data_IF_691869086030
#
_entry.id   IF_691869086030
#
_cell.length_a   1.000
_cell.length_b   1.000
_cell.length_c   1.000
_cell.angle_alpha   90.00
_cell.angle_beta   90.00
_cell.angle_gamma   90.00
#
_symmetry.space_group_name_H-M   'P 1'
#
loop_
_entity.id
_entity.type
_entity.pdbx_description
1 polymer ?
#
# COMPACT_ATOMS: atom_id res chain seq x y z
N UNK A 1 -0.25 9.10 -25.34
CA UNK A 1 -0.99 10.10 -24.21
C UNK A 1 -2.15 11.10 -24.68
N UNK A 2 -3.33 10.64 -24.23
CA UNK A 2 -4.77 11.71 -24.75
C UNK A 2 -4.51 12.75 -23.92
N UNK A 3 -4.56 14.04 -24.76
CA UNK A 3 -4.73 15.02 -23.60
C UNK A 3 -5.94 15.11 -23.52
N UNK A 4 -6.10 15.67 -22.00
CA UNK A 4 -7.12 15.75 -20.82
C UNK A 4 -8.70 16.29 -21.08
N UNK A 5 -8.94 16.09 -22.16
CA UNK A 5 -10.57 16.95 -22.87
C UNK A 5 -10.68 15.79 -24.12
N UNK A 6 -9.76 14.76 -24.96
CA UNK A 6 -9.96 13.78 -25.83
C UNK A 6 -10.86 12.62 -25.32
N UNK A 7 -11.69 12.32 -25.86
CA UNK A 7 -12.01 11.18 -26.02
C UNK A 7 -11.02 9.85 -25.35
N UNK A 8 -11.05 8.95 -25.05
CA UNK A 8 -10.14 7.85 -24.75
C UNK A 8 -10.33 6.70 -23.25
N UNK A 9 -9.76 5.76 -23.24
CA UNK A 9 -10.25 4.80 -22.05
C UNK A 9 -9.91 5.00 -20.35
N UNK A 10 -10.61 5.32 -20.00
CA UNK A 10 -10.06 5.42 -18.04
C UNK A 10 -9.69 4.45 -17.75
N UNK A 11 -8.12 4.51 -16.99
CA UNK A 11 -7.63 3.63 -16.12
C UNK A 11 -7.51 4.09 -14.59
N UNK A 12 -7.76 3.45 -13.75
CA UNK A 12 -7.60 3.81 -12.16
C UNK A 12 -6.78 2.96 -11.92
N UNK A 13 -5.70 3.33 -11.34
CA UNK A 13 -3.91 2.99 -10.69
C UNK A 13 -3.88 2.75 -9.11
N UNK A 14 -3.92 1.33 -8.75
CA UNK A 14 -3.91 0.82 -7.29
C UNK A 14 -2.50 0.72 -7.00
N UNK A 15 -1.98 1.59 -5.89
CA UNK A 15 -0.67 1.38 -5.89
C UNK A 15 -0.13 0.69 -4.96
N UNK A 16 0.74 0.03 -4.73
CA UNK A 16 1.43 -1.16 -3.42
C UNK A 16 1.05 -0.23 -2.20
N UNK A 17 2.49 -1.06 -1.43
CA UNK A 17 1.63 -0.75 0.05
C UNK A 17 2.45 0.52 0.62
N UNK A 18 3.52 1.34 -0.42
CA UNK A 18 3.69 2.60 -0.36
C UNK A 18 2.58 3.46 -0.55
N UNK A 19 0.84 2.91 -0.92
CA UNK A 19 0.30 3.80 -0.43
C UNK A 19 0.12 5.69 -1.74
N UNK A 20 1.39 5.99 -2.22
CA UNK A 20 0.88 6.70 -3.23
C UNK A 20 1.10 6.41 -4.58
N UNK A 21 0.42 7.38 -5.97
CA UNK A 21 0.61 6.62 -7.16
C UNK A 21 1.75 6.83 -8.07
N UNK A 22 2.64 7.48 -7.09
CA UNK A 22 4.09 8.66 -7.60
C UNK A 22 4.79 6.76 -8.03
N UNK A 23 4.45 6.02 -7.69
CA UNK A 23 5.33 4.24 -8.25
C UNK A 23 4.74 4.46 -10.35
N UNK A 24 3.29 5.12 -10.64
CA UNK A 24 3.22 5.14 -12.00
C UNK A 24 3.69 6.15 -12.58
N UNK A 25 4.50 6.81 -12.32
CA UNK A 25 5.11 8.42 -12.96
C UNK A 25 5.60 7.67 -14.32
N UNK A 26 6.19 6.87 -13.93
CA UNK A 26 7.16 6.42 -15.27
C UNK A 26 6.00 5.26 -16.23
N UNK A 27 5.39 4.81 -15.71
CA UNK A 27 4.33 3.78 -16.43
C UNK A 27 3.24 4.31 -16.96
N UNK A 28 2.56 5.01 -16.97
CA UNK A 28 1.95 6.32 -17.26
C UNK A 28 2.34 7.02 -18.60
N UNK A 29 3.20 7.17 -18.81
CA UNK A 29 3.93 8.22 -20.12
C UNK A 29 4.16 7.06 -21.36
N UNK A 30 3.59 5.67 -21.47
CA UNK A 30 3.71 5.07 -21.83
C UNK A 30 1.45 4.63 -22.75
N UNK A 31 1.10 5.21 -21.98
CA UNK A 31 -0.16 4.73 -22.15
C UNK A 31 -0.94 5.21 -22.58
N UNK A 32 -2.26 4.98 -23.65
CA UNK A 32 -3.09 5.78 -24.35
C UNK A 32 -4.36 5.77 -23.54
N UNK A 33 -4.77 6.25 -22.81
CA UNK A 33 -5.11 6.27 -21.41
C UNK A 33 -5.38 7.81 -20.49
N UNK A 34 -6.59 7.59 -20.29
CA UNK A 34 -6.88 8.45 -19.14
C UNK A 34 -6.45 8.19 -18.06
N UNK A 35 -5.33 8.28 -16.73
CA UNK A 35 -4.69 7.47 -16.00
C UNK A 35 -4.93 8.28 -14.81
N UNK A 36 -6.09 7.76 -13.85
CA UNK A 36 -6.11 8.07 -12.33
C UNK A 36 -5.37 7.60 -11.66
N UNK A 37 -4.45 7.94 -10.87
CA UNK A 37 -3.66 7.39 -9.42
C UNK A 37 -4.28 7.57 -8.15
N UNK A 38 -5.10 6.13 -7.60
CA UNK A 38 -5.90 6.17 -6.34
C UNK A 38 -4.40 6.28 -5.25
N UNK A 39 -5.11 7.47 -3.91
CA UNK A 39 -4.39 7.67 -3.08
C UNK A 39 -4.53 6.85 -2.09
N UNK A 40 -4.15 5.45 -1.39
CA UNK A 40 -4.41 4.52 -0.19
C UNK A 40 -3.85 5.18 1.45
N UNK A 41 -4.18 6.43 0.92
CA UNK A 41 -3.51 6.71 2.27
C UNK A 41 -5.29 6.99 2.71
N UNK A 42 -5.66 5.33 3.53
CA UNK A 42 -7.10 5.03 3.97
C UNK A 42 -6.78 5.47 5.06
N UNK A 43 -8.11 5.57 5.57
CA UNK A 43 -8.45 6.28 6.87
C UNK A 43 -8.20 5.24 7.48
N UNK A 44 -7.37 6.17 8.80
CA UNK A 44 -7.12 4.74 10.38
C UNK A 44 -7.78 4.51 10.78
N UNK A 45 -9.66 4.72 10.53
CA UNK A 45 -10.62 3.57 11.08
C UNK A 45 -10.73 2.56 10.14
N UNK A 46 -10.11 2.23 9.17
CA UNK A 46 -10.27 0.90 8.09
C UNK A 46 -9.31 -0.12 8.68
N UNK A 47 -10.03 -1.32 9.41
CA UNK A 47 -9.43 -2.46 9.94
C UNK A 47 -9.35 -3.41 9.03
N UNK A 48 -9.53 -3.69 7.74
CA UNK A 48 -9.25 -4.52 6.86
C UNK A 48 -9.47 -4.24 5.25
N UNK A 49 -9.36 -5.26 4.61
CA UNK A 49 -9.11 -5.00 2.89
C UNK A 49 -10.37 -4.42 2.55
N UNK A 50 -11.34 -5.32 3.17
CA UNK A 50 -13.32 -4.98 2.58
C UNK A 50 -13.47 -3.60 2.84
N UNK A 51 -13.27 -3.08 4.14
CA UNK A 51 -13.52 -1.64 4.79
C UNK A 51 -12.79 -0.67 3.61
N UNK A 52 -11.68 -0.95 3.57
CA UNK A 52 -10.35 -0.13 2.91
C UNK A 52 -11.42 -0.21 1.48
N UNK A 53 -11.49 -1.59 0.79
CA UNK A 53 -12.17 -1.39 -0.49
C UNK A 53 -13.51 -0.60 -0.42
N UNK A 54 -14.48 -0.47 0.16
CA UNK A 54 -15.85 -0.20 0.71
C UNK A 54 -15.58 1.33 0.48
N UNK A 55 -14.52 1.68 1.31
CA UNK A 55 -14.86 2.99 1.46
C UNK A 55 -13.79 3.49 -0.40
N UNK A 56 -13.42 3.18 -0.85
CA UNK A 56 -12.76 3.59 -2.12
C UNK A 56 -14.03 3.18 -3.01
N UNK A 57 -14.67 2.37 -3.03
CA UNK A 57 -16.07 1.99 -3.88
C UNK A 57 -16.64 3.70 -4.62
N UNK A 58 -17.22 4.71 -4.15
CA UNK A 58 -17.92 6.09 -4.19
C UNK A 58 -16.61 6.74 -5.15
N UNK A 59 -15.56 6.72 -4.74
CA UNK A 59 -14.76 7.38 -5.47
C UNK A 59 -14.47 6.61 -6.87
N UNK A 60 -14.05 5.34 -6.73
CA UNK A 60 -14.06 4.49 -8.09
C UNK A 60 -15.24 4.64 -8.96
N UNK A 61 -16.63 4.65 -8.83
CA UNK A 61 -17.91 4.53 -9.46
C UNK A 61 -17.78 5.82 -10.28
N UNK A 62 -17.59 7.12 -9.70
CA UNK A 62 -17.50 8.49 -10.18
C UNK A 62 -16.74 8.61 -11.37
N UNK A 63 -15.77 7.74 -11.78
CA UNK A 63 -14.81 7.45 -13.12
C UNK A 63 -15.46 5.83 -14.20
N UNK A 64 -16.40 5.62 -13.35
CA UNK A 64 -17.08 4.93 -14.42
C UNK A 64 -18.89 4.81 -14.54
N UNK A 65 -19.53 6.01 -15.15
CA UNK A 65 -20.95 6.29 -15.00
C UNK A 65 -21.71 4.95 -16.02
N UNK A 66 -20.73 4.53 -16.78
CA UNK A 66 -20.96 3.60 -17.79
C UNK A 66 -21.14 1.87 -17.46
N UNK A 67 -20.75 1.95 -16.02
CA UNK A 67 -20.81 0.19 -15.05
C UNK A 67 -19.74 -0.05 -15.52
N UNK A 68 -18.54 -0.05 -16.64
CA UNK A 68 -17.51 -0.56 -17.10
C UNK A 68 -16.09 -0.03 -16.58
N UNK A 69 -15.33 -0.84 -15.96
CA UNK A 69 -14.29 -0.19 -15.18
C UNK A 69 -12.87 -1.09 -15.84
N UNK A 70 -11.99 0.09 -15.79
CA UNK A 70 -10.62 -0.46 -16.42
C UNK A 70 -9.65 -0.25 -14.63
N UNK A 71 -9.32 -1.61 -13.84
CA UNK A 71 -8.19 -1.02 -12.95
C UNK A 71 -7.00 -1.90 -13.27
N UNK A 72 -6.08 -1.07 -12.40
CA UNK A 72 -4.40 -1.48 -12.25
C UNK A 72 -4.12 -1.89 -11.23
N UNK A 73 -3.98 -2.88 -10.67
CA UNK A 73 -2.86 -2.97 -9.31
C UNK A 73 -1.93 -3.31 -9.64
N UNK A 74 -0.60 -2.71 -8.80
CA UNK A 74 0.46 -3.11 -8.51
C UNK A 74 0.79 -3.71 -7.26
N UNK A 75 1.28 -4.77 -6.81
CA UNK A 75 1.65 -5.03 -5.42
C UNK A 75 0.30 -5.03 -4.58
N UNK A 76 0.87 -4.80 -3.34
CA UNK A 76 -0.29 -4.17 -2.38
C UNK A 76 -2.22 -3.90 -3.53
N UNK A 77 -1.46 -3.27 -4.15
CA UNK A 77 -2.93 -2.44 -5.12
C UNK A 77 -3.75 -3.58 -5.62
N UNK A 78 -3.09 -4.61 -6.06
CA UNK A 78 -3.62 -5.91 -6.52
C UNK A 78 -5.16 -6.17 -5.74
N UNK A 79 -4.82 -6.84 -4.69
CA UNK A 79 -5.78 -6.95 -4.14
C UNK A 79 -6.93 -5.80 -3.52
N UNK A 80 -6.58 -4.82 -3.45
CA UNK A 80 -7.39 -3.80 -3.28
C UNK A 80 -8.10 -3.33 -4.95
N UNK A 81 -7.71 -3.59 -5.83
CA UNK A 81 -8.05 -4.01 -7.08
C UNK A 81 -9.04 -4.73 -7.46
N UNK A 82 -8.90 -5.95 -6.89
CA UNK A 82 -9.81 -7.38 -6.99
C UNK A 82 -11.10 -7.06 -6.02
N UNK A 83 -10.74 -6.85 -4.65
CA UNK A 83 -11.56 -6.22 -4.00
C UNK A 83 -12.93 -5.63 -4.46
N UNK A 84 -12.10 -4.34 -4.76
CA UNK A 84 -13.18 -3.30 -5.10
C UNK A 84 -13.65 -3.52 -6.60
N UNK A 85 -13.15 -4.95 -7.26
CA UNK A 85 -13.77 -5.10 -8.45
C UNK A 85 -14.91 -5.79 -8.11
N UNK A 86 -14.76 -6.72 -7.18
CA UNK A 86 -16.00 -8.21 -6.69
C UNK A 86 -17.09 -7.17 -5.96
N UNK A 87 -16.92 -5.53 -4.99
CA UNK A 87 -17.63 -4.96 -4.86
C UNK A 87 -18.64 -4.35 -6.16
N UNK A 88 -17.67 -4.21 -6.94
CA UNK A 88 -17.95 -3.30 -8.12
C UNK A 88 -19.46 -4.25 -9.27
N UNK A 89 -18.80 -5.72 -9.29
CA UNK A 89 -19.59 -6.82 -9.77
C UNK A 89 -20.83 -6.78 -9.42
N UNK A 90 -21.04 -6.82 -7.94
CA UNK A 90 -22.23 -7.26 -6.93
C UNK A 90 -23.46 -6.20 -7.48
N UNK A 91 -22.94 -4.60 -7.94
CA UNK A 91 -23.46 -3.65 -7.93
C UNK A 91 -23.72 -3.68 -9.61
N UNK A 92 -23.67 -4.53 -9.88
CA UNK A 92 -23.75 -5.02 -11.82
C UNK A 92 -22.68 -4.06 -12.71
N UNK A 93 -21.83 -4.15 -12.46
CA UNK A 93 -20.55 -3.38 -13.36
C UNK A 93 -20.07 -4.66 -13.98
N UNK A 94 -19.14 -4.86 -14.93
CA UNK A 94 -18.02 -5.11 -15.37
C UNK A 94 -16.95 -4.89 -15.87
N UNK A 95 -15.95 -5.49 -16.31
CA UNK A 95 -14.96 -4.82 -16.66
C UNK A 95 -13.44 -5.71 -16.67
N UNK A 96 -12.37 -4.93 -16.78
CA UNK A 96 -11.04 -5.43 -16.77
C UNK A 96 -10.46 -5.29 -15.23
N UNK A 97 -9.36 -5.87 -14.71
CA UNK A 97 -8.38 -5.95 -13.74
C UNK A 97 -7.25 -6.64 -14.76
N UNK A 98 -5.68 -5.54 -14.12
CA UNK A 98 -4.79 -5.89 -14.80
C UNK A 98 -4.02 -6.22 -13.18
N UNK A 99 -3.43 -7.20 -12.71
CA UNK A 99 -2.45 -7.14 -11.66
C UNK A 99 -1.14 -7.36 -12.24
N UNK A 100 -0.16 -6.50 -11.53
CA UNK A 100 1.30 -6.51 -11.45
C UNK A 100 1.83 -6.77 -10.43
N UNK A 101 2.34 -7.74 -10.35
CA UNK A 101 3.12 -8.38 -9.48
C UNK A 101 2.75 -8.56 -8.05
N UNK A 102 1.24 -9.24 -8.25
CA UNK A 102 0.27 -9.32 -7.20
C UNK A 102 -0.71 -10.13 -7.48
N UNK A 103 -0.90 -11.10 -5.95
CA UNK A 103 -2.26 -11.88 -6.00
C UNK A 103 -2.41 -11.95 -4.92
N UNK A 104 -4.07 -12.29 -4.48
CA UNK A 104 -4.25 -12.58 -3.10
C UNK A 104 -3.72 -14.10 -2.27
N UNK A 105 -3.59 -15.14 -3.31
CA UNK A 105 -2.67 -16.01 -2.94
C UNK A 105 -1.12 -16.03 -2.54
N UNK A 106 -0.43 -15.72 -3.23
CA UNK A 106 0.63 -14.67 -3.34
C UNK A 106 1.59 -14.28 -2.08
N UNK A 107 0.61 -12.99 -1.71
CA UNK A 107 0.24 -11.96 -0.53
C UNK A 107 0.34 -12.95 1.10
N UNK A 108 -1.24 -13.66 0.52
CA UNK A 108 -1.24 -14.93 1.89
C UNK A 108 -0.12 -15.18 2.05
N UNK A 109 0.75 -16.12 1.10
CA UNK A 109 2.14 -16.93 1.18
C UNK A 109 3.03 -16.11 1.67
N UNK A 110 3.35 -15.59 1.25
CA UNK A 110 4.36 -14.17 1.80
C UNK A 110 4.38 -14.05 3.03
N UNK A 111 3.46 -13.49 3.26
CA UNK A 111 2.72 -12.83 4.85
C UNK A 111 3.37 -14.01 5.64
N UNK A 112 2.79 -14.67 5.51
CA UNK A 112 2.81 -16.34 6.15
C UNK A 112 4.25 -16.60 6.53
N UNK A 113 5.30 -17.02 5.12
CA UNK A 113 6.24 -16.72 4.94
C UNK A 113 7.62 -15.79 6.12
N UNK A 114 7.02 -14.35 6.01
CA UNK A 114 7.11 -13.21 7.61
C UNK A 114 6.67 -14.06 8.71
N UNK A 115 6.21 -14.81 8.98
CA UNK A 115 5.27 -14.92 10.42
C UNK A 115 4.60 -14.28 11.06
N UNK A 116 3.95 -13.14 10.35
CA UNK A 116 3.58 -11.97 10.51
C UNK A 116 2.26 -12.29 11.56
N UNK A 117 1.41 -13.20 11.47
CA UNK A 117 0.60 -13.96 12.56
C UNK A 117 1.23 -13.80 14.05
N UNK A 118 2.64 -13.92 14.17
CA UNK A 118 3.18 -13.40 15.54
C UNK A 118 3.22 -12.22 15.61
N UNK A 119 2.62 -11.22 16.61
CA UNK A 119 2.80 -10.15 16.65
C UNK A 119 4.02 -9.59 16.97
N UNK A 120 4.97 -10.07 17.78
CA UNK A 120 6.69 -9.53 17.49
C UNK A 120 7.02 -9.77 16.40
N UNK A 121 6.90 -10.87 15.13
CA UNK A 121 7.54 -10.76 14.03
C UNK A 121 6.98 -10.27 13.31
N UNK A 122 5.53 -9.18 13.44
CA UNK A 122 5.03 -8.08 12.41
C UNK A 122 5.55 -7.29 12.81
N UNK A 123 5.89 -6.20 14.18
CA UNK A 123 6.17 -5.34 14.89
C UNK A 123 7.65 -5.26 14.20
N UNK A 124 8.55 -6.12 14.35
CA UNK A 124 9.76 -6.21 13.86
C UNK A 124 9.91 -6.35 12.38
N UNK A 125 9.37 -6.66 11.35
CA UNK A 125 8.99 -6.58 10.20
C UNK A 125 8.58 -5.32 9.76
N UNK A 126 7.66 -4.81 10.19
CA UNK A 126 7.09 -3.57 9.84
C UNK A 126 8.02 -2.61 10.23
N UNK A 127 9.36 -2.23 11.59
CA UNK A 127 10.27 -1.44 11.96
C UNK A 127 10.92 -1.65 11.06
N UNK A 128 11.86 -3.04 10.32
CA UNK A 128 12.80 -3.24 9.14
C UNK A 128 12.19 -2.48 7.81
N UNK A 129 10.73 -2.61 7.54
CA UNK A 129 10.63 -2.19 6.31
C UNK A 129 10.51 -0.23 6.63
N UNK A 130 10.44 0.16 7.65
CA UNK A 130 10.76 1.56 8.08
C UNK A 130 12.23 1.73 8.00
N UNK A 131 13.49 0.71 8.25
CA UNK A 131 14.45 1.60 8.05
C UNK A 131 14.79 1.19 6.81
N UNK A 132 13.86 0.27 5.64
CA UNK A 132 14.51 0.46 4.28
C UNK A 132 14.64 1.58 3.82
N UNK A 133 13.45 2.92 4.04
CA UNK A 133 13.73 4.15 3.05
C UNK A 133 15.14 5.03 3.60
N UNK A 134 15.83 4.56 4.79
CA UNK A 134 16.98 5.11 4.97
C UNK A 134 18.37 4.17 5.25
N UNK A 135 17.84 3.07 4.58
CA UNK A 135 19.20 1.91 4.69
C UNK A 135 19.44 0.75 4.24
N UNK A 136 20.23 0.44 3.63
CA UNK A 136 20.48 -0.73 2.81
C UNK A 136 20.03 -1.84 3.40
N UNK A 137 20.18 -2.82 3.07
CA UNK A 137 19.34 -4.26 3.52
C UNK A 137 20.05 -4.85 4.51
N UNK A 138 21.33 -4.59 4.17
CA UNK A 138 23.00 -5.52 4.74
C UNK A 138 22.90 -4.57 5.87
N UNK A 139 22.51 -3.27 6.04
CA UNK A 139 22.50 -2.61 7.73
C UNK A 139 21.37 -2.62 8.62
N UNK A 140 20.23 -3.26 7.71
CA UNK A 140 18.66 -3.61 8.39
C UNK A 140 19.11 -4.97 9.05
N UNK A 141 19.45 -6.04 8.24
CA UNK A 141 19.49 -7.39 9.14
C UNK A 141 20.79 -7.18 10.34
N UNK A 142 21.65 -6.16 10.62
CA UNK A 142 22.57 -6.65 11.62
C UNK A 142 21.59 -5.45 12.74
N UNK A 143 20.68 -5.33 12.36
CA UNK A 143 19.45 -4.51 13.83
C UNK A 143 18.33 -5.02 14.10
N UNK A 144 17.72 -6.14 12.92
CA UNK A 144 16.78 -7.06 13.40
C UNK A 144 16.83 -8.12 14.42
N UNK A 145 18.21 -8.73 14.73
CA UNK A 145 17.60 -9.51 16.01
C UNK A 145 17.68 -8.88 17.19
N UNK A 146 18.51 -7.21 17.24
CA UNK A 146 18.33 -6.63 18.12
C UNK A 146 16.76 -6.12 18.32
N UNK A 147 16.20 -5.62 17.42
CA UNK A 147 14.54 -5.13 17.45
C UNK A 147 13.75 -6.08 18.11
N UNK A 148 13.94 -7.53 17.28
CA UNK A 148 13.14 -8.60 17.79
C UNK A 148 13.32 -8.71 19.21
N UNK A 149 14.46 -8.66 20.07
CA UNK A 149 14.84 -8.59 21.56
C UNK A 149 13.97 -7.62 22.45
N UNK A 150 13.75 -6.65 21.80
CA UNK A 150 13.02 -5.74 22.67
C UNK A 150 11.81 -6.38 23.01
N UNK A 151 11.48 -5.58 24.27
CA UNK A 151 10.31 -6.42 25.32
C UNK A 151 8.87 -6.06 24.44
N UNK A 152 8.52 -4.63 23.91
CA UNK A 152 7.69 -4.22 23.50
C UNK A 152 7.69 -3.40 22.56
N UNK A 153 6.32 -2.66 21.84
CA UNK A 153 5.93 -1.81 20.30
C UNK A 153 7.34 -0.88 20.59
N UNK A 154 7.27 -0.37 21.84
CA UNK A 154 7.66 0.86 22.47
C UNK A 154 9.11 1.02 22.56
N UNK A 155 9.65 0.21 23.13
CA UNK A 155 11.22 -0.22 22.69
C UNK A 155 11.03 -0.57 21.54
N UNK A 156 11.10 -0.79 20.76
CA UNK A 156 11.44 -0.93 19.72
C UNK A 156 11.32 -0.14 18.45
N UNK A 157 10.26 0.37 18.15
CA UNK A 157 9.76 1.63 18.20
C UNK A 157 11.26 2.81 18.41
N UNK A 158 11.18 3.14 19.53
CA UNK A 158 12.37 3.80 20.21
C UNK A 158 13.94 3.56 19.89
N UNK A 159 14.05 2.19 19.79
CA UNK A 159 15.47 1.75 18.71
C UNK A 159 15.17 2.16 17.62
N UNK A 160 14.24 2.21 17.11
CA UNK A 160 14.33 2.37 15.40
C UNK A 160 14.21 3.89 15.65
N UNK A 161 14.14 4.38 15.86
CA UNK A 161 13.50 5.98 15.70
C UNK A 161 15.31 6.98 16.06
N UNK A 162 15.97 5.87 17.08
CA UNK A 162 17.30 6.31 17.54
C UNK A 162 18.26 6.36 16.21
N UNK A 163 18.28 4.90 15.26
CA UNK A 163 18.82 4.64 14.81
C UNK A 163 18.39 5.82 12.92
N UNK A 164 17.35 6.12 12.69
CA UNK A 164 16.85 6.79 11.70
C UNK A 164 17.22 8.14 11.98
N UNK A 165 17.64 9.11 13.16
CA UNK A 165 16.79 10.21 14.01
C UNK A 165 18.47 11.30 13.24
N UNK A 166 19.17 11.27 12.95
CA UNK A 166 20.30 12.06 12.14
C UNK A 166 19.85 11.58 10.14
N UNK A 167 18.99 10.81 9.98
CA UNK A 167 18.64 10.66 8.43
C UNK A 167 17.42 11.20 7.94
N UNK A 168 16.54 11.39 9.01
CA UNK A 168 15.10 11.50 8.66
C UNK A 168 15.36 13.49 8.20
N UNK A 169 14.08 13.85 7.80
CA UNK A 169 14.26 15.52 7.75
C UNK A 169 13.07 15.94 8.34
N UNK A 170 12.50 14.97 8.75
CA UNK A 170 11.50 15.42 9.89
C UNK A 170 12.04 14.96 11.10
N UNK A 171 11.01 15.51 11.78
CA UNK A 171 11.19 15.29 13.49
C UNK A 171 11.48 13.75 14.13
N UNK A 172 11.57 13.09 15.01
CA UNK A 172 11.25 11.53 15.44
C UNK A 172 9.99 11.47 16.09
N UNK A 173 9.17 12.69 16.61
CA UNK A 173 7.79 12.33 16.88
C UNK A 173 6.93 12.52 15.58
N UNK A 174 7.23 13.00 14.66
CA UNK A 174 6.34 12.78 12.97
C UNK A 174 7.01 11.68 13.15
N UNK A 175 7.93 10.99 12.70
CA UNK A 175 7.85 9.60 12.36
C UNK A 175 7.29 8.26 13.20
N UNK A 176 7.19 8.93 14.75
CA UNK A 176 6.43 7.97 15.84
C UNK A 176 5.07 8.08 15.09
N UNK A 177 4.48 9.14 15.01
CA UNK A 177 3.29 9.46 14.54
C UNK A 177 2.88 8.09 13.74
N UNK A 178 3.57 8.60 12.30
CA UNK A 178 3.49 7.78 10.79
C UNK A 178 3.68 6.20 11.35
N UNK A 179 4.74 5.44 12.28
CA UNK A 179 5.13 4.44 13.19
C UNK A 179 3.93 3.85 13.84
N UNK A 180 2.95 4.20 14.18
CA UNK A 180 2.05 4.18 15.39
C UNK A 180 0.44 4.07 14.27
N UNK A 181 0.57 5.15 13.29
CA UNK A 181 -0.80 4.69 12.34
C UNK A 181 -0.35 3.99 11.51
N UNK A 182 0.41 3.19 11.35
CA UNK A 182 1.35 2.38 10.21
C UNK A 182 0.38 0.79 11.00
N UNK A 183 0.91 0.88 12.31
CA UNK A 183 0.90 -0.56 13.47
C UNK A 183 -0.49 -0.78 13.81
N UNK A 184 -1.10 0.13 13.53
CA UNK A 184 -2.67 0.30 14.66
C UNK A 184 -3.68 0.24 13.51
N UNK A 185 -3.15 -0.54 12.33
CA UNK A 185 -3.68 -0.39 10.95
C UNK A 185 -4.08 -2.02 10.72
#
# INVERSE_FOLDING_TARGET
KIPQNSEGPTILLFPGIEGGPSVFQSFTKYLNAHTVGLNLNLEVSCKSIVEMAQSLVPTVQRYFPEKTFSLVGYSFGTIMAIEVANILESLGYNGTIICIDGSPLFMKEMLTGFGIEIEKNYETTMLCHMLSYFFPLEVIEKHKETILKCANWNERLNFTLELIKQKTVHDVDYQRIVANGIYER
#
